data_IF_733606744068
#
_entry.id   IF_733606744068
#
_cell.length_a   1.000
_cell.length_b   1.000
_cell.length_c   1.000
_cell.angle_alpha   90.00
_cell.angle_beta   90.00
_cell.angle_gamma   90.00
#
_symmetry.space_group_name_H-M   'P 1'
#
loop_
_entity.id
_entity.type
_entity.pdbx_description
1 polymer ?
#
# COMPACT_ATOMS: atom_id res chain seq x y z
N UNK A 1 -6.99 18.11 12.01
CA UNK A 1 -7.31 17.04 11.32
C UNK A 1 -7.83 15.75 12.55
N UNK A 2 -9.45 15.47 12.06
CA UNK A 2 -9.05 13.86 12.89
C UNK A 2 -9.23 12.61 12.20
N UNK A 3 -7.78 12.42 12.58
CA UNK A 3 -7.26 11.14 12.03
C UNK A 3 -8.40 9.96 11.82
N UNK A 4 -9.02 10.18 13.05
CA UNK A 4 -10.41 9.01 12.64
C UNK A 4 -11.09 8.74 11.75
N UNK A 5 -11.75 10.05 11.82
CA UNK A 5 -12.55 10.76 10.40
C UNK A 5 -12.32 9.86 8.84
N UNK A 6 -10.95 10.27 8.99
CA UNK A 6 -10.32 10.00 7.74
C UNK A 6 -10.22 8.55 7.19
N UNK A 7 -9.52 7.88 8.32
CA UNK A 7 -10.07 6.80 8.40
C UNK A 7 -10.85 5.76 8.02
N UNK A 8 -11.92 5.99 8.94
CA UNK A 8 -13.16 5.72 8.86
C UNK A 8 -14.11 4.88 7.21
N UNK A 9 -13.72 5.39 6.59
CA UNK A 9 -14.36 5.66 4.72
C UNK A 9 -13.27 4.78 3.97
N UNK A 10 -12.19 4.88 4.32
CA UNK A 10 -10.95 3.61 3.77
C UNK A 10 -10.77 2.58 4.53
N UNK A 11 -10.74 1.91 5.78
CA UNK A 11 -11.23 0.95 6.53
C UNK A 11 -11.60 0.66 7.91
N UNK A 12 -13.09 -0.17 7.56
CA UNK A 12 -13.86 -0.19 8.83
C UNK A 12 -13.47 -0.95 9.81
N UNK A 13 -12.33 -2.07 9.45
CA UNK A 13 -11.61 -3.00 10.42
C UNK A 13 -10.62 -1.95 11.19
N UNK A 14 -10.00 -1.59 10.40
CA UNK A 14 -8.80 -0.78 10.95
C UNK A 14 -9.14 0.17 11.63
N UNK A 15 -10.41 1.28 11.28
CA UNK A 15 -10.73 2.39 12.12
C UNK A 15 -11.38 1.59 13.79
N UNK A 16 -12.40 0.60 13.55
CA UNK A 16 -12.68 -0.25 14.82
C UNK A 16 -11.09 -0.32 15.66
N UNK A 17 -10.15 -1.56 15.28
CA UNK A 17 -9.66 -1.62 15.73
C UNK A 17 -8.41 -0.32 16.22
N UNK A 18 -7.81 0.70 15.79
CA UNK A 18 -7.53 1.86 16.26
C UNK A 18 -8.42 2.63 17.50
N UNK A 19 -9.56 2.36 17.68
CA UNK A 19 -10.21 3.08 18.40
C UNK A 19 -9.90 2.22 19.79
N UNK A 20 -9.53 0.91 20.36
CA UNK A 20 -9.18 -0.02 20.93
C UNK A 20 -7.83 0.52 21.66
N UNK A 21 -7.27 0.84 20.89
CA UNK A 21 -5.56 0.96 21.67
C UNK A 21 -5.89 2.16 22.70
N UNK A 22 -4.32 2.49 23.33
CA UNK A 22 -4.11 2.97 24.22
C UNK A 22 -3.89 4.87 23.31
N UNK A 23 -4.22 5.44 24.21
CA UNK A 23 -3.99 7.12 23.24
C UNK A 23 -2.89 7.30 22.64
N UNK A 24 -1.92 6.87 23.35
CA UNK A 24 -0.62 7.36 22.81
C UNK A 24 0.10 6.80 21.16
N UNK A 25 -0.49 5.33 21.00
CA UNK A 25 -0.41 5.15 19.46
C UNK A 25 -1.46 5.19 18.57
N UNK A 26 -2.84 5.84 18.83
CA UNK A 26 -3.22 6.16 17.90
C UNK A 26 -3.29 6.90 16.96
N UNK A 27 -2.80 8.40 17.22
CA UNK A 27 -2.37 9.22 16.92
C UNK A 27 -0.94 8.92 15.62
N UNK A 28 0.03 8.46 15.77
CA UNK A 28 1.05 7.45 15.15
C UNK A 28 0.74 6.64 14.43
N UNK A 29 -0.11 5.82 14.61
CA UNK A 29 -0.68 4.27 13.87
C UNK A 29 -1.59 4.83 12.86
N UNK A 30 -2.40 5.59 13.65
CA UNK A 30 -3.15 6.31 12.39
C UNK A 30 -2.71 7.32 11.36
N UNK A 31 -1.87 7.94 11.03
CA UNK A 31 -1.15 8.71 10.37
C UNK A 31 -0.08 7.63 9.69
N UNK A 32 0.71 6.46 10.02
CA UNK A 32 1.72 5.50 9.37
C UNK A 32 0.47 5.10 8.41
N UNK A 33 -0.74 4.43 8.96
CA UNK A 33 -2.08 3.91 8.08
C UNK A 33 -2.55 4.96 6.91
N UNK A 34 -2.59 6.02 7.41
CA UNK A 34 -3.42 7.20 6.14
C UNK A 34 -2.00 7.13 4.81
N UNK A 35 -0.99 7.53 5.37
CA UNK A 35 0.34 7.48 4.29
C UNK A 35 0.43 5.97 3.63
N UNK A 36 0.51 5.20 4.19
CA UNK A 36 0.74 3.29 3.40
C UNK A 36 -0.32 3.42 2.66
N UNK A 37 -1.99 3.97 2.98
CA UNK A 37 -2.92 3.65 2.31
C UNK A 37 -2.86 4.55 1.04
N UNK A 38 -2.39 6.24 1.40
CA UNK A 38 -2.15 6.78 0.07
C UNK A 38 -1.19 6.11 -0.96
N UNK A 39 -0.22 5.51 -0.26
CA UNK A 39 0.48 5.32 -1.36
C UNK A 39 0.44 3.83 -1.76
N UNK A 40 -0.63 3.19 -1.73
CA UNK A 40 -1.32 1.96 -1.95
C UNK A 40 -2.35 2.79 -3.37
N UNK A 41 -3.33 3.78 -2.65
CA UNK A 41 -4.36 3.88 -3.51
C UNK A 41 -3.30 4.44 -5.03
N UNK A 42 -2.12 5.15 -5.08
CA UNK A 42 -1.09 5.52 -6.02
C UNK A 42 -0.90 4.21 -6.67
N UNK A 43 -0.61 3.36 -5.83
CA UNK A 43 0.13 2.10 -6.48
C UNK A 43 -1.06 1.27 -7.25
N UNK A 44 -1.63 1.25 -7.24
CA UNK A 44 -3.10 0.03 -7.43
C UNK A 44 -4.17 1.14 -8.49
N UNK A 45 -3.67 1.95 -8.85
CA UNK A 45 -4.31 2.68 -9.44
C UNK A 45 -4.27 2.25 -11.33
N UNK A 46 -4.73 1.23 -11.72
CA UNK A 46 -4.66 0.63 -13.00
C UNK A 46 -4.90 1.11 -14.16
N UNK A 47 -5.83 2.55 -14.14
CA UNK A 47 -6.10 3.38 -15.20
C UNK A 47 -5.19 4.17 -15.42
N UNK A 48 -3.81 3.89 -14.99
CA UNK A 48 -2.66 5.42 -14.92
C UNK A 48 -1.05 4.05 -15.31
N UNK A 49 -0.76 4.40 -16.37
CA UNK A 49 0.57 3.73 -17.02
C UNK A 49 1.23 3.56 -15.60
N UNK A 50 1.83 2.60 -15.49
CA UNK A 50 2.85 2.37 -14.26
C UNK A 50 4.13 3.07 -14.44
N UNK A 51 4.45 3.98 -15.39
CA UNK A 51 6.14 4.74 -14.95
C UNK A 51 5.11 5.63 -14.48
N UNK A 52 4.12 6.26 -14.26
CA UNK A 52 3.22 7.63 -14.07
C UNK A 52 2.92 7.14 -12.27
N UNK A 53 2.43 6.37 -12.28
CA UNK A 53 2.24 5.77 -10.95
C UNK A 53 3.60 5.46 -9.85
N UNK A 54 4.82 5.13 -10.51
CA UNK A 54 6.17 5.14 -9.98
C UNK A 54 6.96 6.98 -9.97
N UNK A 55 6.63 7.63 -10.36
CA UNK A 55 6.97 9.17 -10.42
C UNK A 55 6.40 9.56 -9.51
N UNK A 56 4.65 9.30 -9.38
CA UNK A 56 3.77 9.56 -8.10
C UNK A 56 4.16 8.92 -6.86
N UNK A 57 4.12 8.17 -6.71
CA UNK A 57 5.28 7.29 -5.89
C UNK A 57 6.51 7.37 -5.39
N UNK A 58 7.22 7.57 -5.69
CA UNK A 58 8.12 8.54 -5.96
C UNK A 58 8.21 10.19 -5.36
N UNK A 59 7.76 10.85 -5.67
CA UNK A 59 7.16 12.05 -5.14
C UNK A 59 6.35 12.31 -4.19
N UNK A 60 5.53 11.03 -3.31
CA UNK A 60 4.76 11.45 -2.61
C UNK A 60 5.52 10.60 -1.02
N UNK A 61 6.60 9.51 -1.58
CA UNK A 61 8.02 9.36 -0.59
C UNK A 61 8.62 10.48 -0.44
N UNK A 62 9.36 11.38 -0.94
CA UNK A 62 9.49 12.46 -0.87
C UNK A 62 9.11 13.38 -0.07
N UNK A 63 8.14 13.23 -0.06
CA UNK A 63 6.91 14.39 0.64
C UNK A 63 7.01 13.98 2.51
N UNK A 64 6.59 12.48 2.50
CA UNK A 64 6.70 12.00 3.40
C UNK A 64 8.13 11.99 4.02
N UNK A 65 9.33 12.16 3.25
CA UNK A 65 10.71 12.79 4.29
C UNK A 65 10.67 13.93 3.92
N UNK A 66 9.87 14.85 3.53
CA UNK A 66 9.81 16.17 4.29
C UNK A 66 10.88 17.03 2.61
N UNK A 67 10.63 15.99 1.56
CA UNK A 67 11.55 16.72 0.72
C UNK A 67 10.60 17.34 -0.67
N UNK A 68 9.29 17.23 -0.79
CA UNK A 68 8.38 17.84 -2.08
C UNK A 68 7.73 18.43 -0.90
N UNK A 69 6.77 19.43 -1.02
CA UNK A 69 5.81 20.41 -0.22
C UNK A 69 4.68 20.13 -1.16
N UNK A 70 5.18 19.54 -2.74
CA UNK A 70 3.94 20.33 -3.88
C UNK A 70 3.09 18.62 -4.33
N UNK A 71 3.24 17.65 -3.58
CA UNK A 71 2.38 16.40 -4.29
C UNK A 71 1.14 16.43 -3.89
N UNK A 72 0.76 16.91 -2.92
CA UNK A 72 -0.64 17.24 -1.97
C UNK A 72 -1.13 18.17 -3.15
N UNK A 73 -0.89 19.04 -4.26
CA UNK A 73 -1.92 19.65 -4.90
C UNK A 73 -1.85 19.20 -6.06
N UNK A 74 -0.56 18.11 -6.57
CA UNK A 74 -0.72 17.46 -7.62
C UNK A 74 -1.38 16.52 -7.90
N UNK A 75 -1.73 15.71 -6.69
CA UNK A 75 -3.10 14.48 -6.56
C UNK A 75 -4.45 15.46 -6.47
N UNK A 76 -4.40 16.10 -5.69
CA UNK A 76 -5.82 17.04 -6.04
C UNK A 76 -6.10 17.58 -7.43
N UNK A 77 -5.05 17.78 -7.89
CA UNK A 77 -5.12 18.35 -9.55
C UNK A 77 -5.93 17.00 -10.09
N UNK A 78 -4.81 15.56 -10.28
CA UNK A 78 -5.22 14.80 -10.65
C UNK A 78 -6.44 14.00 -10.92
N UNK A 79 -7.06 14.28 -9.48
CA UNK A 79 -8.64 13.90 -9.23
C UNK A 79 -9.38 15.12 -10.03
N UNK A 80 -9.31 16.14 -9.79
CA UNK A 80 -10.31 17.13 -10.36
C UNK A 80 -10.40 17.44 -12.02
N UNK A 81 -8.95 16.50 -12.55
CA UNK A 81 -8.89 16.60 -14.14
C UNK A 81 -9.71 15.75 -14.64
N UNK A 82 -10.71 15.34 -14.32
CA UNK A 82 -12.03 14.68 -15.16
C UNK A 82 -13.40 15.38 -14.34
N UNK A 83 -13.83 15.96 -13.59
CA UNK A 83 -14.44 16.83 -13.14
C UNK A 83 -15.42 18.36 -14.49
N UNK A 84 -14.46 19.02 -15.12
CA UNK A 84 -14.75 19.72 -16.15
C UNK A 84 -15.11 18.82 -17.44
N UNK A 85 -15.16 17.73 -17.39
CA UNK A 85 -15.31 17.35 -19.38
C UNK A 85 -16.86 17.11 -19.51
N UNK A 86 -17.50 17.22 -18.53
CA UNK A 86 -18.88 17.48 -19.03
C UNK A 86 -19.62 18.39 -19.43
N UNK A 87 -18.99 19.68 -20.09
CA UNK A 87 -19.86 20.55 -21.21
C UNK A 87 -18.84 21.42 -21.97
N UNK A 88 -18.60 20.60 -23.16
CA UNK A 88 -18.43 21.11 -24.57
C UNK A 88 -17.92 20.26 -25.56
N UNK A 89 -18.78 19.73 -26.55
CA UNK A 89 -18.98 19.23 -27.83
C UNK A 89 -18.38 20.59 -28.45
N UNK A 90 -17.27 20.14 -28.90
CA UNK A 90 -16.64 20.46 -30.26
C UNK A 90 -15.18 20.31 -30.06
N UNK A 91 -14.72 19.42 -31.45
CA UNK A 91 -13.57 19.42 -32.26
C UNK A 91 -12.00 20.01 -31.59
N UNK A 92 -10.88 19.40 -31.01
CA UNK A 92 -9.35 19.49 -32.40
C UNK A 92 -8.50 18.69 -31.57
N UNK A 93 -7.95 17.81 -32.55
CA UNK A 93 -6.99 16.64 -32.27
C UNK A 93 -5.64 17.12 -31.32
N UNK A 94 -4.96 16.38 -30.65
CA UNK A 94 -3.97 16.16 -30.07
C UNK A 94 -3.98 16.27 -28.33
N UNK A 95 -5.05 16.22 -27.72
CA UNK A 95 -4.81 16.33 -26.50
C UNK A 95 -4.03 14.76 -26.03
N UNK A 96 -3.29 14.92 -25.49
CA UNK A 96 -2.21 13.91 -24.51
C UNK A 96 -3.84 14.38 -23.33
N UNK A 97 -4.34 13.15 -23.42
CA UNK A 97 -5.12 12.69 -22.03
C UNK A 97 -4.64 12.96 -20.65
N UNK A 98 -5.06 13.45 -19.74
CA UNK A 98 -4.14 14.04 -18.53
C UNK A 98 -4.73 12.16 -17.66
N UNK A 99 -3.44 11.62 -16.91
CA UNK A 99 -3.61 10.20 -16.31
C UNK A 99 -4.43 10.29 -15.63
N UNK A 100 -5.58 9.89 -15.43
CA UNK A 100 -7.14 9.93 -14.47
C UNK A 100 -6.94 8.91 -13.15
N UNK A 101 -6.27 9.33 -11.99
CA UNK A 101 -6.56 8.83 -10.78
C UNK A 101 -7.96 8.60 -9.88
N UNK A 102 -8.93 9.40 -10.78
CA UNK A 102 -10.34 9.10 -10.28
C UNK A 102 -11.16 7.86 -10.55
N UNK A 103 -10.53 6.71 -11.36
CA UNK A 103 -10.76 5.72 -11.90
C UNK A 103 -10.60 4.60 -10.89
N UNK A 104 -11.88 3.75 -10.79
CA UNK A 104 -11.24 2.71 -10.34
C UNK A 104 -11.05 2.80 -8.68
N UNK A 105 -10.99 3.97 -8.24
CA UNK A 105 -10.88 3.93 -6.61
C UNK A 105 -12.35 4.95 -6.06
N UNK A 106 -12.42 4.06 -4.65
CA UNK A 106 -13.47 4.78 -3.85
C UNK A 106 -13.50 5.96 -3.64
N UNK A 107 -14.88 6.65 -3.07
CA UNK A 107 -15.12 7.75 -2.64
C UNK A 107 -14.41 8.06 -1.49
N UNK A 108 -14.16 7.28 -0.59
CA UNK A 108 -13.02 7.16 0.84
C UNK A 108 -11.23 7.11 -0.10
N UNK A 109 -10.98 6.78 -0.80
CA UNK A 109 -9.56 6.85 -1.08
C UNK A 109 -9.68 8.19 -2.25
N UNK A 110 -10.95 9.05 -2.83
CA UNK A 110 -10.53 9.83 -3.42
C UNK A 110 -10.31 11.26 -2.05
N UNK A 111 -11.20 11.02 -1.25
CA UNK A 111 -10.89 12.02 0.09
C UNK A 111 -9.63 11.89 0.39
N UNK A 112 -9.28 10.45 1.00
CA UNK A 112 -7.93 10.29 1.20
C UNK A 112 -6.59 11.14 0.24
N UNK A 113 -6.49 10.62 -0.86
CA UNK A 113 -6.08 11.57 -1.77
C UNK A 113 -6.31 13.04 -1.49
N UNK A 114 -7.21 13.75 -1.47
CA UNK A 114 -7.32 15.09 -1.14
C UNK A 114 -6.72 15.61 -0.31
N UNK A 115 -6.52 14.60 1.31
CA UNK A 115 -6.22 15.44 2.07
C UNK A 115 -4.56 14.80 2.28
N UNK A 116 -3.80 14.09 1.13
CA UNK A 116 -3.02 13.86 1.52
C UNK A 116 -1.64 15.35 1.45
N UNK A 117 -2.16 16.64 1.61
CA UNK A 117 -1.56 17.70 2.10
C UNK A 117 -1.53 17.88 3.67
N UNK A 118 -3.18 17.59 4.22
CA UNK A 118 -3.33 17.58 5.80
C UNK A 118 -2.41 16.71 6.33
N UNK A 119 -2.59 15.30 5.84
CA UNK A 119 -1.67 14.13 6.23
C UNK A 119 -0.33 14.16 6.22
N UNK A 120 0.14 14.94 5.27
CA UNK A 120 1.64 15.30 5.46
C UNK A 120 1.99 16.19 6.22
N UNK A 121 1.30 17.26 6.40
CA UNK A 121 1.52 18.40 7.54
C UNK A 121 0.90 17.83 9.07
N UNK A 122 0.11 16.27 9.15
CA UNK A 122 0.25 15.82 10.94
C UNK A 122 1.23 15.20 10.82
N UNK A 123 1.67 14.96 9.67
CA UNK A 123 3.24 13.92 10.05
C UNK A 123 4.15 14.87 11.09
N UNK A 124 4.51 16.13 10.22
CA UNK A 124 5.39 17.10 11.08
C UNK A 124 5.09 17.75 12.55
N UNK A 125 4.16 17.09 12.69
CA UNK A 125 3.21 17.48 14.14
C UNK A 125 3.42 16.25 15.22
N UNK A 126 3.78 15.23 14.85
CA UNK A 126 3.90 14.12 15.37
C UNK A 126 5.97 14.62 16.47
N UNK A 127 5.72 13.81 17.46
CA UNK A 127 6.97 13.56 18.13
C UNK A 127 8.06 13.27 17.05
N UNK A 128 9.43 13.65 17.44
CA UNK A 128 10.36 13.38 16.50
C UNK A 128 10.59 11.62 16.23
N UNK A 129 10.40 11.31 17.49
CA UNK A 129 10.41 9.68 17.30
C UNK A 129 10.00 8.86 16.50
N UNK A 130 8.42 9.22 16.84
CA UNK A 130 6.83 8.99 16.03
C UNK A 130 7.36 9.22 14.18
N UNK A 131 7.94 10.81 13.97
CA UNK A 131 8.08 11.08 12.96
C UNK A 131 9.23 9.98 12.58
N UNK A 132 10.21 9.61 13.02
CA UNK A 132 11.37 8.71 12.57
C UNK A 132 10.59 7.27 12.10
N UNK A 133 10.08 6.36 13.08
CA UNK A 133 9.31 5.58 12.90
C UNK A 133 8.23 5.24 11.57
N UNK A 134 7.68 6.14 11.51
CA UNK A 134 6.50 6.26 10.38
C UNK A 134 7.48 6.65 9.31
N UNK A 135 8.46 7.65 9.10
CA UNK A 135 9.41 7.73 8.07
C UNK A 135 9.67 6.48 7.43
N UNK A 136 10.75 5.89 8.41
CA UNK A 136 11.54 4.48 8.25
C UNK A 136 10.58 3.14 7.06
N UNK A 137 9.23 3.42 8.17
CA UNK A 137 8.38 2.41 7.68
C UNK A 137 7.75 2.65 6.42
N UNK A 138 7.76 3.85 6.32
CA UNK A 138 6.78 4.39 4.61
C UNK A 138 8.11 4.34 3.75
N UNK A 139 9.28 4.39 3.91
CA UNK A 139 10.32 4.40 2.95
C UNK A 139 10.45 2.97 2.43
N UNK A 140 10.05 1.71 3.35
CA UNK A 140 10.40 0.40 3.02
C UNK A 140 8.94 -0.12 2.55
N UNK A 141 7.75 0.84 2.42
CA UNK A 141 6.88 0.04 1.78
C UNK A 141 6.66 0.90 0.01
N UNK A 142 7.41 2.11 0.11
CA UNK A 142 7.15 2.85 -1.48
C UNK A 142 8.01 2.06 -1.89
N UNK A 143 9.21 1.18 -1.25
CA UNK A 143 10.62 0.88 -1.93
C UNK A 143 10.33 -0.32 -2.20
N UNK A 144 8.77 -1.32 -1.61
CA UNK A 144 8.32 -2.04 -2.09
C UNK A 144 7.11 -2.16 -3.12
N UNK A 145 6.94 -0.66 -2.83
CA UNK A 145 5.52 -1.14 -4.14
C UNK A 145 6.09 -0.65 -5.65
N UNK A 146 7.01 -0.02 -5.32
CA UNK A 146 8.27 0.74 -6.71
C UNK A 146 8.65 -0.42 -7.29
N UNK A 147 9.31 -1.66 -6.71
CA UNK A 147 9.87 -2.64 -6.91
C UNK A 147 8.82 -3.60 -7.59
N UNK A 148 7.26 -3.54 -6.75
CA UNK A 148 6.41 -4.57 -7.89
C UNK A 148 6.04 -3.99 -9.21
N UNK A 149 5.76 -2.65 -9.51
CA UNK A 149 5.50 -1.86 -10.56
C UNK A 149 6.29 -2.09 -11.01
N UNK A 150 7.38 -2.03 -11.39
CA UNK A 150 8.89 -2.68 -11.93
C UNK A 150 8.80 -4.29 -12.09
N UNK A 151 8.45 -4.89 -11.21
CA UNK A 151 8.57 -6.13 -11.55
C UNK A 151 8.12 -7.15 -12.95
N UNK A 152 6.47 -6.42 -12.81
CA UNK A 152 5.76 -6.97 -13.57
C UNK A 152 5.12 -6.28 -14.95
N UNK A 153 6.08 -5.28 -15.06
CA UNK A 153 5.84 -4.28 -16.27
C UNK A 153 6.06 -5.13 -17.49
N UNK A 154 6.59 -5.70 -17.97
CA UNK A 154 6.77 -6.58 -18.65
C UNK A 154 5.58 -7.52 -19.07
N UNK A 155 4.53 -7.78 -18.17
CA UNK A 155 3.48 -9.05 -18.25
C UNK A 155 3.47 -9.98 -17.18
N UNK A 156 3.05 -11.31 -17.30
CA UNK A 156 2.91 -12.16 -16.19
C UNK A 156 4.12 -13.08 -15.99
N UNK A 157 4.55 -12.76 -14.74
CA UNK A 157 5.60 -13.70 -14.25
C UNK A 157 5.72 -13.81 -12.70
N UNK A 158 6.40 -15.25 -13.16
CA UNK A 158 6.64 -15.71 -10.86
C UNK A 158 7.91 -14.93 -10.25
N UNK A 159 7.68 -14.91 -8.84
CA UNK A 159 8.62 -14.94 -8.54
C UNK A 159 9.94 -16.45 -8.19
N UNK A 160 11.32 -15.71 -8.20
CA UNK A 160 12.39 -16.81 -8.79
C UNK A 160 11.93 -18.17 -7.33
N UNK A 161 11.61 -18.06 -6.30
CA UNK A 161 11.69 -18.78 -5.02
C UNK A 161 11.27 -18.18 -4.15
N UNK A 162 10.82 -18.94 -2.75
CA UNK A 162 10.34 -18.33 -1.70
C UNK A 162 11.38 -17.89 -0.72
N UNK A 163 12.54 -16.80 -1.06
CA UNK A 163 13.19 -15.52 -0.39
C UNK A 163 12.85 -14.79 -1.32
N UNK A 164 12.43 -14.51 -2.62
CA UNK A 164 11.58 -13.19 -3.05
C UNK A 164 10.10 -13.27 -2.52
N UNK A 165 9.69 -14.31 -2.21
CA UNK A 165 8.24 -13.80 -1.44
C UNK A 165 8.51 -13.23 0.17
N UNK A 166 9.64 -13.62 0.67
CA UNK A 166 9.87 -13.22 1.95
C UNK A 166 9.92 -11.70 2.42
N UNK A 167 10.82 -11.65 0.75
CA UNK A 167 11.36 -10.26 0.43
C UNK A 167 10.14 -9.15 0.55
N UNK A 168 9.48 -9.89 -0.53
CA UNK A 168 8.24 -8.51 -0.95
C UNK A 168 7.35 -8.62 -0.21
N UNK A 169 7.11 -9.97 0.73
CA UNK A 169 6.07 -9.28 2.05
C UNK A 169 6.76 -9.03 2.88
N UNK A 170 7.81 -9.13 3.22
CA UNK A 170 8.52 -7.84 4.18
C UNK A 170 8.30 -6.13 4.16
N UNK A 171 8.48 -6.37 3.03
CA UNK A 171 8.86 -4.88 2.52
C UNK A 171 7.11 -3.92 2.62
N UNK A 172 6.20 -4.62 2.40
CA UNK A 172 5.08 -4.12 2.51
C UNK A 172 3.85 -4.74 3.57
N UNK A 173 4.39 -5.62 4.42
CA UNK A 173 3.49 -6.12 5.54
C UNK A 173 4.62 -6.38 7.08
N UNK A 174 5.74 -7.15 6.43
CA UNK A 174 6.69 -7.50 7.75
C UNK A 174 7.19 -6.14 7.98
N UNK A 175 7.84 -5.33 7.87
CA UNK A 175 7.89 -3.94 8.19
C UNK A 175 7.03 -3.34 8.60
N UNK A 176 5.48 -3.34 9.00
CA UNK A 176 4.50 -2.82 9.29
C UNK A 176 4.62 -3.44 10.76
N UNK A 177 4.84 -4.81 10.69
CA UNK A 177 5.07 -5.78 12.30
C UNK A 177 6.30 -4.94 13.22
N UNK A 178 7.54 -4.66 12.43
CA UNK A 178 8.76 -4.28 13.31
C UNK A 178 8.03 -2.81 13.83
N UNK A 179 7.63 -1.96 13.43
CA UNK A 179 6.89 -0.94 13.46
C UNK A 179 5.86 -0.53 14.56
N UNK A 180 4.87 -1.62 14.24
CA UNK A 180 4.43 -1.88 15.37
C UNK A 180 4.79 -2.19 16.83
N UNK A 181 5.65 -3.18 16.64
CA UNK A 181 6.41 -3.59 17.59
C UNK A 181 7.21 -2.55 18.26
N UNK A 182 8.16 -1.58 17.77
CA UNK A 182 8.42 -0.40 18.30
C UNK A 182 7.96 0.53 18.94
N UNK A 183 6.82 1.01 18.32
CA UNK A 183 6.05 1.33 19.05
C UNK A 183 5.23 1.17 20.15
N UNK A 184 4.97 0.23 20.56
CA UNK A 184 4.66 -0.78 21.51
C UNK A 184 5.60 -0.38 22.74
N UNK A 185 7.00 -0.93 22.55
CA UNK A 185 7.83 -0.84 23.41
C UNK A 185 7.95 0.47 23.75
N UNK A 186 8.16 1.43 23.28
CA UNK A 186 8.15 2.96 23.33
C UNK A 186 7.12 3.77 24.12
N UNK A 187 5.79 3.12 24.20
CA UNK A 187 4.61 3.74 24.25
C UNK A 187 3.81 3.11 25.25
N UNK A 188 3.98 1.66 25.63
CA UNK A 188 3.11 0.41 26.12
C UNK A 188 3.77 0.44 27.26
N UNK A 189 3.82 0.61 28.99
CA UNK A 189 3.91 0.15 29.67
C UNK A 189 3.99 -1.71 30.38
N UNK A 190 5.03 -2.58 30.56
CA UNK A 190 4.77 -3.56 30.74
C UNK A 190 4.25 -4.47 29.19
N UNK A 191 4.44 -3.84 28.27
CA UNK A 191 3.68 -4.25 26.64
C UNK A 191 3.76 -5.87 26.78
N UNK A 192 5.62 -6.42 26.95
CA UNK A 192 5.62 -7.83 26.90
C UNK A 192 6.47 -8.05 27.89
N UNK A 193 6.50 -9.33 28.31
CA UNK A 193 7.90 -9.94 29.10
C UNK A 193 9.29 -10.44 28.39
N UNK A 194 8.84 -10.16 26.93
CA UNK A 194 10.22 -10.88 25.83
C UNK A 194 11.20 -9.99 25.67
N UNK A 195 11.91 -10.06 25.10
CA UNK A 195 13.44 -9.27 24.22
C UNK A 195 12.40 -8.43 23.56
N UNK A 196 12.72 -7.49 22.91
CA UNK A 196 12.67 -6.78 21.71
C UNK A 196 12.97 -7.13 20.46
N UNK A 197 13.99 -7.78 20.59
CA UNK A 197 14.86 -8.77 19.54
C UNK A 197 13.71 -9.64 19.13
N UNK A 198 13.25 -10.56 20.05
CA UNK A 198 12.45 -11.63 20.05
C UNK A 198 11.22 -11.32 19.19
N UNK A 199 10.08 -10.31 20.02
CA UNK A 199 9.12 -9.87 19.39
C UNK A 199 9.30 -8.83 18.09
N UNK A 200 10.57 -8.15 18.03
CA UNK A 200 10.55 -8.01 16.68
C UNK A 200 10.58 -9.01 15.21
N UNK A 201 10.83 -10.25 15.43
CA UNK A 201 11.11 -11.39 14.79
C UNK A 201 9.56 -11.80 14.54
N UNK A 202 8.69 -11.86 15.62
CA UNK A 202 7.17 -12.13 15.90
C UNK A 202 6.59 -11.50 14.82
N UNK A 203 6.70 -9.95 15.22
CA UNK A 203 6.18 -9.23 14.56
C UNK A 203 6.03 -8.96 13.02
N UNK A 204 7.42 -9.32 12.84
CA UNK A 204 7.64 -9.54 11.22
C UNK A 204 7.29 -10.80 10.62
N UNK A 205 6.96 -11.64 11.29
CA UNK A 205 6.81 -12.95 10.80
C UNK A 205 4.59 -12.71 10.91
N UNK A 206 4.71 -12.11 11.53
CA UNK A 206 3.02 -11.78 12.12
C UNK A 206 2.66 -10.50 10.91
N UNK A 207 3.35 -9.77 10.85
CA UNK A 207 2.75 -8.77 8.87
C UNK A 207 3.06 -9.85 7.81
N UNK A 208 3.90 -11.18 7.93
CA UNK A 208 4.61 -11.29 6.87
C UNK A 208 3.06 -12.84 6.56
N UNK A 209 2.76 -13.26 7.81
CA UNK A 209 1.57 -13.81 8.13
C UNK A 209 0.71 -13.66 7.40
N UNK A 210 -0.10 -12.48 7.53
CA UNK A 210 -1.61 -11.99 6.64
C UNK A 210 -1.52 -11.55 5.59
N UNK A 211 0.00 -10.98 5.01
CA UNK A 211 0.27 -10.72 3.34
C UNK A 211 0.16 -12.10 3.03
N UNK A 212 0.45 -12.83 3.65
CA UNK A 212 0.55 -14.11 2.63
C UNK A 212 -0.96 -15.03 2.46
N UNK A 213 -1.61 -14.38 3.35
CA UNK A 213 -3.02 -14.47 3.42
C UNK A 213 -4.14 -13.60 2.35
N UNK A 214 -3.26 -12.49 2.23
CA UNK A 214 -4.09 -11.45 0.82
C UNK A 214 -3.13 -12.05 0.00
N UNK A 215 -2.33 -12.70 -0.79
CA UNK A 215 -2.20 -13.28 -1.56
C UNK A 215 -3.03 -14.31 -1.32
N UNK A 216 -3.04 -15.37 -0.93
CA UNK A 216 -3.78 -16.43 -1.45
C UNK A 216 -5.30 -15.63 -1.50
N UNK A 217 -6.33 -14.86 -1.39
CA UNK A 217 -7.25 -14.43 -1.26
C UNK A 217 -7.48 -13.63 -2.63
N UNK A 218 -6.42 -12.54 -2.63
CA UNK A 218 -6.12 -11.71 -4.40
C UNK A 218 -5.27 -12.55 -5.28
N UNK A 219 -4.64 -14.04 -5.40
CA UNK A 219 -4.32 -14.79 -6.70
C UNK A 219 -4.70 -14.53 -7.71
N UNK A 220 -6.49 -14.94 -7.94
CA UNK A 220 -6.79 -14.34 -9.19
C UNK A 220 -6.77 -13.43 -9.82
N UNK A 221 -6.95 -12.18 -8.83
CA UNK A 221 -6.92 -10.68 -9.92
C UNK A 221 -5.34 -10.54 -10.17
N UNK A 222 -4.67 -10.99 -9.17
CA UNK A 222 -3.52 -10.57 -9.40
C UNK A 222 -2.91 -11.08 -10.83
N UNK A 223 -3.54 -12.40 -10.48
CA UNK A 223 -2.59 -13.53 -11.95
C UNK A 223 -3.32 -12.84 -13.45
N UNK A 224 -4.87 -12.14 -12.92
CA UNK A 224 -4.93 -11.75 -14.32
C UNK A 224 -4.13 -9.92 -14.96
N UNK A 225 -3.81 -9.74 -13.65
CA UNK A 225 -3.03 -8.22 -13.86
C UNK A 225 -1.85 -8.70 -14.23
N UNK A 226 -1.06 -9.83 -14.66
CA UNK A 226 0.11 -10.28 -14.52
C UNK A 226 1.18 -10.19 -13.68
N UNK A 227 0.56 -10.54 -12.25
CA UNK A 227 1.54 -10.79 -11.17
C UNK A 227 1.30 -11.99 -10.70
N UNK A 228 2.19 -12.79 -10.39
CA UNK A 228 2.17 -14.12 -10.14
C UNK A 228 3.63 -14.09 -8.49
N UNK A 229 2.94 -14.33 -7.80
CA UNK A 229 3.56 -14.28 -6.23
C UNK A 229 4.00 -15.59 -5.70
N UNK A 230 3.77 -16.71 -6.59
CA UNK A 230 4.27 -18.20 -6.42
C UNK A 230 5.24 -18.24 -6.67
N UNK A 231 6.20 -18.98 -5.95
CA UNK A 231 7.48 -19.00 -6.27
C UNK A 231 7.86 -20.10 -7.65
N UNK A 232 8.43 -19.68 -8.62
CA UNK A 232 8.68 -20.24 -10.12
C UNK A 232 9.20 -21.91 -9.47
N UNK A 233 10.23 -21.85 -8.79
CA UNK A 233 10.77 -23.46 -8.50
C UNK A 233 9.50 -24.09 -7.50
N UNK A 234 8.84 -23.64 -7.11
CA UNK A 234 8.05 -24.30 -5.96
C UNK A 234 6.91 -24.88 -6.88
N UNK A 235 6.67 -23.93 -8.14
CA UNK A 235 5.58 -24.29 -9.12
C UNK A 235 5.94 -25.48 -9.94
N UNK A 236 7.65 -25.55 -10.47
CA UNK A 236 8.02 -26.55 -11.31
C UNK A 236 8.13 -27.95 -10.95
N UNK A 237 8.09 -27.57 -9.48
CA UNK A 237 8.71 -28.62 -8.40
C UNK A 237 7.18 -30.00 -8.87
N UNK A 238 6.06 -29.18 -9.45
CA UNK A 238 4.59 -29.53 -8.99
C UNK A 238 4.60 -29.76 -10.54
N UNK A 239 5.63 -29.67 -11.58
CA UNK A 239 4.63 -29.05 -13.30
C UNK A 239 4.12 -27.86 -13.57
N UNK A 240 4.09 -27.15 -12.58
CA UNK A 240 3.02 -26.11 -13.28
C UNK A 240 3.60 -24.81 -13.71
N UNK A 241 3.54 -23.72 -14.28
CA UNK A 241 3.59 -22.60 -14.63
C UNK A 241 2.95 -21.44 -13.96
N UNK A 242 3.18 -19.97 -14.11
CA UNK A 242 2.93 -19.23 -13.38
C UNK A 242 1.01 -19.19 -15.05
N UNK A 243 1.69 -19.26 -16.18
CA UNK A 243 0.48 -19.20 -17.14
C UNK A 243 -0.60 -20.36 -17.09
N UNK A 244 -0.08 -21.82 -16.17
CA UNK A 244 -1.29 -22.80 -15.84
C UNK A 244 -2.19 -21.75 -14.53
N UNK A 245 -1.43 -21.24 -13.86
CA UNK A 245 -2.22 -20.81 -12.94
C UNK A 245 -3.52 -19.68 -13.50
N UNK A 246 -3.25 -18.74 -14.22
CA UNK A 246 -4.08 -17.74 -15.03
C UNK A 246 -5.21 -19.30 -15.63
N UNK A 247 -4.94 -20.22 -16.39
CA UNK A 247 -5.90 -20.92 -17.24
C UNK A 247 -6.30 -22.28 -16.20
N UNK A 248 -6.44 -21.64 -14.78
CA UNK A 248 -6.23 -22.97 -13.61
C UNK A 248 -7.91 -23.06 -13.76
N UNK A 249 -8.14 -24.01 -13.48
CA UNK A 249 -9.72 -24.74 -12.85
C UNK A 249 -9.99 -23.75 -11.65
N UNK A 250 -11.43 -24.06 -11.52
CA UNK A 250 -12.04 -23.90 -10.05
C UNK A 250 -10.98 -24.15 -8.63
N UNK A 251 -10.43 -24.85 -8.73
CA UNK A 251 -9.65 -25.31 -7.40
C UNK A 251 -8.32 -23.86 -6.96
N UNK A 252 -8.60 -22.88 -8.24
CA UNK A 252 -7.51 -21.32 -8.09
C UNK A 252 -8.19 -20.42 -7.97
N UNK A 253 -9.60 -20.47 -7.94
CA UNK A 253 -10.28 -19.35 -7.55
C UNK A 253 -10.46 -19.15 -6.17
N UNK A 254 -10.60 -18.25 -5.66
CA UNK A 254 -10.56 -17.61 -3.97
C UNK A 254 -11.27 -18.31 -3.25
N UNK A 255 -11.61 -18.76 -2.45
CA UNK A 255 -12.24 -19.59 -1.76
C UNK A 255 -13.39 -19.23 -1.62
N UNK A 256 -13.80 -18.06 -1.60
CA UNK A 256 -15.21 -17.19 -1.12
C UNK A 256 -15.67 -17.19 -2.66
N UNK A 257 -15.49 -17.81 -3.89
CA UNK A 257 -16.06 -18.12 -4.84
C UNK A 257 -16.23 -19.25 -4.95
N UNK A 258 -15.84 -20.71 -4.17
CA UNK A 258 -16.38 -21.69 -4.27
C UNK A 258 -17.67 -21.95 -3.46
#
# INVERSE_FOLDING_TARGET
MNELELLKPVSRSFYLSIRLLPRALREPVALAYLLARTSDTIADSNAMPAEKRIELLDRFARAIAGKDQSIGKTLKDLLLSKQDGSQSSSRSRGTKTLPDLSSGITEGEKALLESAEKILRALKNLSPEDQRDVRELLAIITRGQRQDLTRWSGGLAALANAQELRDCTYLVAGCVGEFWTRVCFRKVQSFTARLEADMLELGTNYGRGLQLVNILRDAGSDLRAGRCYFPEDELHAVNLSASDLVDAPAAFLPIYSR
#
